data_IF_648100365123
#
_entry.id   IF_648100365123
#
_cell.length_a   1.000
_cell.length_b   1.000
_cell.length_c   1.000
_cell.angle_alpha   90.00
_cell.angle_beta   90.00
_cell.angle_gamma   90.00
#
_symmetry.space_group_name_H-M   'P 1'
#
loop_
_entity.id
_entity.type
_entity.pdbx_description
1 polymer ?
#
# COMPACT_ATOMS: atom_id res chain seq x y z
N UNK A 1 0.37 -7.41 -6.83
CA UNK A 1 -0.84 -7.41 -6.20
C UNK A 1 -1.87 -8.61 -6.19
N UNK A 2 -2.09 -9.12 -5.04
CA UNK A 2 -2.76 -10.69 -4.65
C UNK A 2 -3.99 -10.93 -5.35
N UNK A 3 -4.84 -10.05 -5.98
CA UNK A 3 -6.09 -10.01 -6.71
C UNK A 3 -5.83 -10.55 -8.06
N UNK A 4 -4.94 -10.22 -8.74
CA UNK A 4 -4.28 -10.18 -9.95
C UNK A 4 -3.96 -11.57 -10.18
N UNK A 5 -3.55 -12.58 -9.25
CA UNK A 5 -2.71 -14.05 -9.92
C UNK A 5 -3.80 -14.78 -8.87
N UNK A 6 -3.25 -16.05 -9.50
CA UNK A 6 -3.74 -17.10 -8.62
C UNK A 6 -2.37 -17.30 -7.43
N UNK A 7 -2.62 -18.02 -6.60
CA UNK A 7 -1.44 -18.26 -5.06
C UNK A 7 -0.44 -18.87 -6.03
N UNK A 8 -0.49 -19.77 -6.65
CA UNK A 8 1.24 -20.48 -7.66
C UNK A 8 1.29 -19.59 -8.08
N UNK A 9 1.02 -18.80 -8.64
CA UNK A 9 1.86 -17.79 -9.64
C UNK A 9 2.05 -16.79 -9.14
N UNK A 10 1.50 -15.77 -7.79
CA UNK A 10 2.08 -14.73 -6.58
C UNK A 10 3.10 -15.30 -6.52
N UNK A 11 3.23 -16.91 -6.15
CA UNK A 11 4.66 -17.17 -5.02
C UNK A 11 5.73 -17.25 -5.94
N UNK A 12 5.43 -18.07 -7.24
CA UNK A 12 6.57 -18.04 -8.41
C UNK A 12 6.97 -16.68 -8.83
N UNK A 13 5.99 -15.53 -8.70
CA UNK A 13 6.55 -14.25 -8.70
C UNK A 13 7.65 -13.53 -7.61
N UNK A 14 6.95 -13.92 -6.60
CA UNK A 14 7.87 -13.39 -5.33
C UNK A 14 8.72 -13.82 -4.89
N UNK A 15 9.05 -15.36 -5.65
CA UNK A 15 10.84 -16.10 -5.46
C UNK A 15 11.38 -15.56 -6.89
N UNK A 16 10.74 -15.63 -8.04
CA UNK A 16 11.58 -14.95 -8.94
C UNK A 16 12.06 -13.24 -8.96
N UNK A 17 11.67 -12.61 -8.30
CA UNK A 17 11.90 -11.40 -8.05
C UNK A 17 13.02 -11.45 -7.10
N UNK A 18 12.87 -11.99 -5.38
CA UNK A 18 13.69 -12.15 -4.83
C UNK A 18 15.43 -12.83 -4.92
N UNK A 19 14.86 -14.10 -6.00
CA UNK A 19 16.13 -14.46 -6.79
C UNK A 19 16.94 -13.34 -7.85
N UNK A 20 16.40 -12.25 -8.27
CA UNK A 20 17.12 -11.30 -8.64
C UNK A 20 17.46 -10.55 -8.08
N UNK A 21 17.70 -10.44 -6.46
CA UNK A 21 17.74 -9.57 -5.75
C UNK A 21 16.88 -8.38 -5.81
N UNK A 22 15.33 -8.29 -6.42
CA UNK A 22 14.42 -7.07 -6.34
C UNK A 22 13.76 -7.59 -4.64
N UNK A 23 13.10 -6.59 -4.28
CA UNK A 23 12.08 -6.45 -3.02
C UNK A 23 10.91 -6.44 -3.96
N UNK A 24 9.88 -7.44 -3.10
CA UNK A 24 8.62 -7.16 -3.55
C UNK A 24 7.29 -6.23 -2.69
N UNK A 25 7.11 -5.62 -3.07
CA UNK A 25 5.49 -4.79 -2.46
C UNK A 25 4.74 -5.98 -3.06
N UNK A 26 3.91 -6.12 -2.10
CA UNK A 26 2.85 -7.48 -2.08
C UNK A 26 1.93 -6.44 -1.40
N UNK A 27 1.13 -5.73 -3.22
CA UNK A 27 -0.62 -5.21 -2.94
C UNK A 27 -1.16 -6.05 -2.41
N UNK A 28 -2.08 -5.50 -1.50
CA UNK A 28 -3.43 -6.40 -1.00
C UNK A 28 -4.55 -5.60 -0.93
N UNK A 29 -5.61 -5.69 -1.09
CA UNK A 29 -7.02 -4.89 -0.85
C UNK A 29 -7.97 -5.59 0.27
N UNK A 30 -7.54 -7.16 0.41
CA UNK A 30 -8.85 -7.38 1.78
C UNK A 30 -8.06 -8.12 3.08
N UNK A 31 -8.49 -8.28 3.59
CA UNK A 31 -8.26 -8.97 4.76
C UNK A 31 -7.48 -10.53 4.16
N UNK A 32 -8.33 -11.07 3.27
CA UNK A 32 -7.79 -12.69 2.86
C UNK A 32 -6.63 -12.56 1.86
N UNK A 33 -6.28 -11.27 0.96
CA UNK A 33 -5.44 -11.16 0.46
C UNK A 33 -3.72 -10.37 1.41
N UNK A 34 -3.98 -10.09 2.34
CA UNK A 34 -3.54 -9.68 3.49
C UNK A 34 -2.29 -10.93 4.07
N UNK A 35 -3.71 -11.82 4.40
CA UNK A 35 -3.25 -13.11 4.97
C UNK A 35 -2.48 -14.00 3.85
N UNK A 36 -2.76 -13.89 2.86
CA UNK A 36 -1.93 -14.49 1.27
C UNK A 36 -0.76 -13.74 1.73
N UNK A 37 -0.58 -12.23 1.44
CA UNK A 37 1.04 -11.99 1.69
C UNK A 37 1.77 -12.14 2.84
N UNK A 38 1.34 -12.57 4.13
CA UNK A 38 1.62 -12.74 5.33
C UNK A 38 2.14 -13.99 5.08
N UNK A 39 1.62 -15.30 4.95
CA UNK A 39 1.81 -16.90 4.25
C UNK A 39 2.49 -16.98 3.46
N UNK A 40 3.16 -15.88 2.36
CA UNK A 40 4.64 -15.68 1.08
C UNK A 40 5.48 -15.03 1.84
N UNK A 41 5.66 -14.57 3.12
CA UNK A 41 6.42 -14.16 4.37
C UNK A 41 7.26 -13.25 3.46
N UNK A 42 6.04 -12.47 2.73
CA UNK A 42 6.33 -10.63 2.22
C UNK A 42 6.88 -10.08 3.46
N UNK A 43 7.92 -8.71 3.15
CA UNK A 43 8.57 -8.05 4.26
C UNK A 43 8.20 -6.55 3.75
N UNK A 44 7.51 -6.63 2.46
CA UNK A 44 7.26 -5.40 2.11
C UNK A 44 5.02 -5.77 1.89
N UNK A 45 4.62 -4.85 2.36
CA UNK A 45 3.11 -5.04 1.93
C UNK A 45 2.49 -3.36 1.70
N UNK A 46 1.54 -3.89 0.50
CA UNK A 46 1.03 -2.51 0.39
C UNK A 46 -0.42 -2.73 0.84
N UNK A 47 -1.33 -2.23 1.47
CA UNK A 47 -3.06 -2.04 1.96
C UNK A 47 -3.58 -0.87 0.89
N UNK A 48 -3.77 -1.30 -0.38
CA UNK A 48 -4.64 -0.20 -1.45
C UNK A 48 -5.96 0.14 -1.04
N UNK A 49 -6.00 1.26 -0.72
CA UNK A 49 -7.56 1.68 -0.06
C UNK A 49 -8.08 1.71 -1.56
N UNK A 50 -8.00 1.44 -2.70
CA UNK A 50 -8.67 1.38 -4.11
C UNK A 50 -8.61 -0.35 -4.19
N UNK A 51 -9.77 -0.55 -4.44
CA UNK A 51 -10.40 -2.01 -5.13
C UNK A 51 -9.68 -1.99 -6.28
N UNK A 52 -8.21 -2.38 -6.84
CA UNK A 52 -7.96 -2.37 -8.58
C UNK A 52 -8.41 -3.49 -9.61
N UNK A 53 -9.15 -4.65 -8.90
CA UNK A 53 -9.71 -5.86 -9.67
C UNK A 53 -10.83 -5.59 -9.90
N UNK A 54 -11.73 -4.32 -9.38
CA UNK A 54 -12.92 -3.53 -9.75
C UNK A 54 -12.86 -2.06 -10.74
N UNK A 55 -11.73 -1.50 -10.60
CA UNK A 55 -11.49 -0.47 -11.49
C UNK A 55 -11.80 0.83 -10.46
N UNK A 56 -12.16 0.93 -9.45
CA UNK A 56 -13.14 1.85 -8.47
C UNK A 56 -12.80 3.16 -8.74
N UNK A 57 -12.81 3.95 -8.83
CA UNK A 57 -12.94 5.34 -8.29
C UNK A 57 -12.13 5.62 -6.73
N UNK A 58 -11.04 6.11 -7.03
CA UNK A 58 -10.56 6.68 -5.11
C UNK A 58 -11.59 7.18 -4.56
N UNK A 59 -12.32 6.92 -3.50
CA UNK A 59 -12.93 7.52 -2.68
C UNK A 59 -12.62 8.38 -1.78
N UNK A 60 -11.08 8.76 -1.78
CA UNK A 60 -10.54 9.98 -1.12
C UNK A 60 -10.50 9.67 0.19
N UNK A 61 -10.16 8.42 0.89
CA UNK A 61 -10.36 8.21 2.18
C UNK A 61 -9.45 6.97 2.22
N UNK A 62 -8.54 7.26 3.36
CA UNK A 62 -7.27 5.84 3.90
C UNK A 62 -8.23 4.66 4.42
N UNK A 63 -9.64 4.43 4.45
CA UNK A 63 -10.57 3.34 5.17
C UNK A 63 -10.02 2.14 5.59
N UNK A 64 -9.58 1.72 4.11
CA UNK A 64 -9.35 0.64 3.91
C UNK A 64 -7.75 -0.32 4.99
N UNK A 65 -7.28 0.70 4.59
CA UNK A 65 -5.79 1.04 5.78
C UNK A 65 -6.07 0.72 6.99
N UNK A 66 -7.29 1.39 7.81
CA UNK A 66 -7.70 1.84 9.17
C UNK A 66 -8.23 0.54 9.23
N UNK A 67 -9.08 -0.05 8.40
CA UNK A 67 -9.36 -1.28 9.09
C UNK A 67 -8.53 -2.43 8.76
N UNK A 68 -7.63 -2.83 8.20
CA UNK A 68 -6.82 -3.94 7.53
C UNK A 68 -5.51 -4.51 8.55
N UNK A 69 -5.09 -2.60 8.93
CA UNK A 69 -3.81 -2.61 9.84
C UNK A 69 -3.41 -3.49 10.56
N UNK A 70 -4.79 -3.42 11.67
CA UNK A 70 -4.17 -4.42 12.99
C UNK A 70 -4.34 -5.72 12.74
N UNK A 71 -4.88 -6.18 11.60
CA UNK A 71 -4.07 -7.51 10.31
C UNK A 71 -2.91 -7.89 10.11
N UNK A 72 -2.55 -6.86 9.82
CA UNK A 72 -1.30 -7.18 9.30
C UNK A 72 -0.48 -7.98 10.12
N UNK A 73 0.88 -8.35 9.33
CA UNK A 73 2.14 -9.42 9.72
C UNK A 73 2.89 -7.99 10.69
N UNK A 74 3.37 -8.48 12.11
CA UNK A 74 4.09 -7.35 12.90
C UNK A 74 5.54 -7.51 12.01
N UNK A 75 6.19 -8.36 11.49
CA UNK A 75 7.40 -8.25 10.92
C UNK A 75 7.53 -7.63 9.32
N UNK A 76 6.47 -7.31 8.97
CA UNK A 76 6.49 -6.82 7.56
C UNK A 76 6.43 -5.24 7.56
N UNK A 77 7.22 -4.30 7.38
CA UNK A 77 6.93 -2.82 6.39
C UNK A 77 5.32 -2.75 5.52
N UNK A 78 4.42 -1.80 6.52
CA UNK A 78 3.04 -1.85 5.70
C UNK A 78 2.98 -0.33 4.93
N UNK A 79 2.78 -0.25 3.93
CA UNK A 79 2.75 1.25 3.50
C UNK A 79 1.18 1.24 3.03
N UNK A 80 0.54 2.02 3.30
CA UNK A 80 -0.62 2.64 2.63
C UNK A 80 -0.89 3.05 1.34
N UNK A 81 -1.74 3.19 0.23
CA UNK A 81 -1.91 3.27 -1.46
C UNK A 81 -2.66 3.67 -1.29
N UNK A 82 -2.88 4.57 -2.79
CA UNK A 82 -4.25 5.35 -2.97
C UNK A 82 -5.05 6.41 -2.26
N UNK A 83 -5.40 7.34 -1.93
CA UNK A 83 -6.75 8.25 -1.15
C UNK A 83 -5.75 9.15 -0.20
N UNK A 84 -4.88 9.19 -0.54
CA UNK A 84 -3.83 10.34 0.18
C UNK A 84 -3.44 11.64 -0.86
N UNK A 85 -4.04 12.36 -0.26
CA UNK A 85 -4.53 13.78 -0.88
C UNK A 85 -3.96 15.17 -0.34
N UNK A 86 -4.23 14.96 1.59
CA UNK A 86 -4.06 16.07 1.88
C UNK A 86 -2.85 15.00 3.25
N UNK A 87 -2.69 15.99 3.84
CA UNK A 87 -1.68 15.84 4.96
C UNK A 87 -2.22 15.41 5.93
N UNK A 88 -3.76 15.01 6.15
CA UNK A 88 -4.53 14.88 7.16
C UNK A 88 -4.61 13.06 6.51
N UNK A 89 -4.69 12.76 5.15
CA UNK A 89 -4.87 11.65 5.08
C UNK A 89 -3.51 10.91 5.56
N UNK A 90 -2.58 11.16 5.19
CA UNK A 90 -1.04 10.96 5.46
C UNK A 90 -1.06 10.26 6.69
N UNK A 91 -1.01 11.94 7.72
CA UNK A 91 -0.74 11.17 9.20
C UNK A 91 -2.32 10.19 9.67
N UNK A 92 -3.55 10.23 9.04
CA UNK A 92 -4.31 8.68 9.15
C UNK A 92 -3.69 8.23 8.97
N UNK A 93 -3.65 7.74 8.15
CA UNK A 93 -2.71 6.09 7.34
C UNK A 93 -1.63 5.75 8.88
N UNK A 94 -0.36 7.12 8.89
CA UNK A 94 0.49 6.71 9.89
C UNK A 94 0.40 6.66 11.37
N UNK A 95 -0.91 7.10 11.43
CA UNK A 95 -1.08 7.24 13.13
C UNK A 95 -2.16 5.64 13.00
N UNK A 96 -2.56 5.18 12.30
CA UNK A 96 -3.40 3.48 12.19
C UNK A 96 -1.91 2.77 12.05
N UNK A 97 -1.20 3.09 12.11
CA UNK A 97 0.18 2.10 11.79
C UNK A 97 1.25 1.61 10.90
N UNK A 98 0.31 2.41 9.65
CA UNK A 98 1.52 2.44 8.40
C UNK A 98 3.40 3.12 8.89
N UNK A 99 3.91 2.33 8.31
CA UNK A 99 5.35 2.93 8.42
C UNK A 99 5.47 3.83 7.09
N UNK A 100 4.88 3.66 5.96
CA UNK A 100 4.96 4.27 5.01
C UNK A 100 3.47 5.06 4.42
N UNK A 101 4.01 5.67 3.55
CA UNK A 101 2.39 6.21 2.24
C UNK A 101 2.86 6.29 1.29
N UNK A 102 2.60 5.46 -0.01
CA UNK A 102 2.56 5.68 -1.66
C UNK A 102 1.50 6.52 -1.95
N UNK A 103 2.24 7.46 -2.88
CA UNK A 103 1.39 8.84 -3.16
C UNK A 103 2.06 9.31 -4.79
N UNK A 104 1.37 8.65 -6.04
CA UNK A 104 1.33 8.68 -7.21
C UNK A 104 0.87 10.14 -8.09
N UNK A 105 -0.46 9.71 -8.11
CA UNK A 105 -1.55 10.23 -9.16
C UNK A 105 -1.71 12.40 -8.54
N UNK A 106 -1.79 12.04 -7.25
CA UNK A 106 -2.23 13.65 -6.50
C UNK A 106 -0.94 14.40 -6.56
N UNK A 107 0.35 13.84 -6.47
CA UNK A 107 1.68 14.06 -6.59
C UNK A 107 1.96 14.87 -8.09
N UNK A 108 1.87 14.09 -8.86
CA UNK A 108 1.84 14.12 -10.45
C UNK A 108 0.97 15.39 -10.92
N UNK A 109 -0.41 15.43 -10.42
CA UNK A 109 -1.50 16.50 -10.99
C UNK A 109 -1.34 17.53 -10.25
N UNK A 110 -0.36 17.53 -9.11
CA UNK A 110 0.07 19.11 -8.41
C UNK A 110 0.65 20.21 -9.02
N UNK A 111 0.03 21.50 -8.82
CA UNK A 111 0.58 22.72 -9.91
C UNK A 111 2.13 22.66 -9.55
N UNK A 112 2.72 22.72 -8.57
CA UNK A 112 4.10 22.57 -7.68
C UNK A 112 4.13 21.24 -7.37
N UNK A 113 4.87 20.08 -7.62
CA UNK A 113 4.91 18.59 -7.00
C UNK A 113 5.89 19.31 -6.22
N UNK A 114 7.17 19.71 -5.98
CA UNK A 114 8.02 19.82 -5.23
C UNK A 114 7.55 20.65 -3.73
N UNK A 115 6.17 21.43 -3.65
CA UNK A 115 5.48 22.04 -2.90
C UNK A 115 4.91 21.05 -2.46
N UNK A 116 3.74 20.29 -2.88
CA UNK A 116 2.90 19.48 -2.67
C UNK A 116 4.15 18.28 -1.92
N UNK A 117 5.03 17.85 -2.19
CA UNK A 117 5.68 16.61 -1.61
C UNK A 117 5.87 17.69 -0.48
N UNK A 118 6.78 18.63 -0.27
CA UNK A 118 6.65 19.34 1.28
C UNK A 118 5.77 19.06 1.98
N UNK A 119 4.59 19.85 1.38
CA UNK A 119 3.03 19.74 2.44
C UNK A 119 2.75 18.27 3.06
N UNK A 120 2.96 17.28 2.05
CA UNK A 120 2.37 16.17 2.53
C UNK A 120 3.84 15.33 3.22
N UNK A 121 4.86 15.58 3.18
CA UNK A 121 5.83 15.14 3.59
C UNK A 121 6.20 16.17 4.99
N UNK A 122 5.76 17.20 5.71
CA UNK A 122 6.19 18.28 6.77
C UNK A 122 5.60 17.39 8.12
N UNK A 123 6.87 16.65 8.71
CA UNK A 123 6.60 15.59 10.23
C UNK A 123 6.12 14.68 9.76
N UNK A 124 6.70 13.85 10.49
CA UNK A 124 7.66 13.52 12.42
C UNK A 124 9.12 14.08 12.27
#
# INVERSE_FOLDING_TARGET
>A
ICSMHSPARLEQLFRAAHELGLEALVETHTAQELETSASLGAKLIGINNKDIGKLELDDGTVSNTLSLIGQAPRDALIISESGLHTRRDVCAAIDAGADAVLIGSALLQAEDPREYFKLLSAGR
#
